data_IF_820800488641
#
_entry.id   IF_820800488641
#
_cell.length_a   1.000
_cell.length_b   1.000
_cell.length_c   1.000
_cell.angle_alpha   90.00
_cell.angle_beta   90.00
_cell.angle_gamma   90.00
#
_symmetry.space_group_name_H-M   'P 1'
#
loop_
_entity.id
_entity.type
_entity.pdbx_description
1 polymer ?
#
# COMPACT_ATOMS: atom_id res chain seq x y z
N UNK A 1 43.39 -46.47 -25.82
CA UNK A 1 42.40 -45.78 -26.30
C UNK A 1 41.69 -46.50 -27.17
N UNK A 2 40.50 -47.42 -26.80
CA UNK A 2 39.63 -48.01 -27.39
C UNK A 2 38.22 -48.29 -26.62
N UNK A 3 38.21 -47.44 -25.79
CA UNK A 3 36.82 -47.22 -24.50
C UNK A 3 35.99 -45.93 -25.35
N UNK A 4 35.87 -45.24 -26.39
CA UNK A 4 35.06 -44.23 -26.67
C UNK A 4 34.30 -44.28 -28.05
N UNK A 5 34.64 -45.79 -28.67
CA UNK A 5 34.01 -45.87 -30.05
C UNK A 5 32.71 -46.60 -29.57
N UNK A 6 32.01 -46.93 -28.52
CA UNK A 6 30.51 -47.99 -28.32
C UNK A 6 29.85 -46.80 -27.80
N UNK A 7 30.17 -45.61 -27.68
CA UNK A 7 28.54 -44.94 -26.72
C UNK A 7 28.22 -43.83 -27.67
N UNK A 8 28.20 -43.88 -29.19
CA UNK A 8 27.89 -43.06 -30.05
C UNK A 8 26.75 -43.46 -31.27
N UNK A 9 26.31 -45.00 -31.10
CA UNK A 9 25.53 -45.62 -31.71
C UNK A 9 24.37 -46.01 -31.55
N UNK A 10 23.92 -45.83 -30.42
CA UNK A 10 22.43 -45.92 -30.29
C UNK A 10 21.87 -44.03 -29.82
N UNK A 11 20.61 -43.82 -30.50
CA UNK A 11 19.83 -42.82 -30.05
C UNK A 11 19.58 -41.32 -31.53
N UNK A 12 19.61 -42.41 -32.29
CA UNK A 12 18.87 -41.58 -33.83
C UNK A 12 17.45 -42.14 -33.68
N UNK A 13 16.68 -41.45 -32.91
CA UNK A 13 15.42 -41.07 -33.21
C UNK A 13 14.74 -40.43 -32.12
N UNK A 14 13.82 -39.39 -32.63
CA UNK A 14 12.69 -38.87 -31.45
C UNK A 14 13.45 -37.28 -30.84
N UNK A 15 13.16 -36.26 -31.29
CA UNK A 15 12.69 -35.24 -30.73
C UNK A 15 12.64 -33.92 -32.13
N UNK A 16 11.41 -34.17 -32.91
CA UNK A 16 11.25 -32.92 -33.62
C UNK A 16 9.67 -32.97 -33.32
N UNK A 17 9.15 -32.39 -31.94
CA UNK A 17 8.39 -31.71 -31.40
C UNK A 17 7.91 -31.06 -30.16
N UNK A 18 7.03 -30.00 -30.91
CA UNK A 18 6.82 -28.54 -29.71
C UNK A 18 7.73 -27.54 -29.15
N UNK A 19 8.04 -26.81 -29.67
CA UNK A 19 8.22 -25.69 -29.50
C UNK A 19 6.66 -24.46 -29.94
N UNK A 20 5.89 -25.48 -28.52
CA UNK A 20 4.18 -24.82 -28.74
C UNK A 20 4.17 -24.82 -27.37
N UNK A 21 4.77 -24.04 -26.74
CA UNK A 21 4.56 -23.11 -25.52
C UNK A 21 4.11 -21.44 -24.96
N UNK A 22 3.94 -21.10 -26.36
CA UNK A 22 3.16 -19.94 -25.98
C UNK A 22 1.75 -20.17 -25.04
N UNK A 23 2.60 -20.17 -23.80
CA UNK A 23 1.08 -20.56 -22.77
C UNK A 23 0.50 -19.25 -22.01
N UNK A 24 -0.49 -18.87 -23.07
CA UNK A 24 -1.06 -17.39 -22.49
C UNK A 24 -1.54 -17.79 -21.31
N UNK A 25 -1.12 -18.14 -19.63
CA UNK A 25 -1.36 -17.90 -18.39
C UNK A 25 -2.22 -17.00 -18.29
N UNK A 26 -3.03 -16.40 -18.47
CA UNK A 26 -3.99 -15.63 -17.47
C UNK A 26 -5.62 -16.28 -17.16
N UNK A 27 -4.91 -16.40 -15.75
CA UNK A 27 -5.91 -16.76 -14.80
C UNK A 27 -7.61 -17.06 -14.99
N UNK A 28 -7.95 -17.61 -15.07
CA UNK A 28 -9.88 -18.09 -15.35
C UNK A 28 -10.07 -17.54 -13.55
N UNK A 29 -11.25 -16.70 -13.63
CA UNK A 29 -11.20 -16.43 -12.54
C UNK A 29 -12.70 -17.06 -12.46
N UNK A 30 -12.85 -17.94 -11.41
CA UNK A 30 -13.56 -18.95 -11.20
C UNK A 30 -15.06 -18.16 -10.32
N UNK A 31 -15.98 -17.30 -11.29
CA UNK A 31 -17.46 -17.22 -11.19
C UNK A 31 -17.74 -16.62 -12.48
N UNK A 32 -19.21 -16.02 -12.43
CA UNK A 32 -19.73 -14.95 -13.25
C UNK A 32 -19.01 -13.84 -13.38
N UNK A 33 -18.85 -13.75 -15.03
CA UNK A 33 -17.87 -12.55 -15.12
C UNK A 33 -19.04 -10.86 -15.33
N UNK A 34 -18.82 -10.21 -14.65
CA UNK A 34 -19.63 -8.82 -14.23
C UNK A 34 -19.20 -7.82 -15.08
N UNK A 35 -17.99 -8.12 -15.11
CA UNK A 35 -17.26 -6.16 -15.95
C UNK A 35 -15.79 -7.20 -16.48
N UNK A 36 -16.43 -6.72 -17.64
CA UNK A 36 -15.02 -7.15 -18.99
C UNK A 36 -14.74 -5.72 -19.80
N UNK A 37 -13.07 -5.64 -19.49
CA UNK A 37 -12.10 -3.98 -19.83
C UNK A 37 -11.62 -4.73 -21.54
N UNK A 38 -12.12 -4.78 -22.79
CA UNK A 38 -10.89 -5.58 -23.21
C UNK A 38 -10.60 -7.14 -23.20
N UNK A 39 -9.80 -7.62 -23.58
CA UNK A 39 -9.04 -8.88 -23.23
C UNK A 39 -9.46 -9.17 -21.70
N UNK A 40 -9.49 -8.14 -20.31
CA UNK A 40 -9.30 -8.29 -19.08
C UNK A 40 -11.01 -8.20 -18.41
N UNK A 41 -11.01 -9.28 -18.01
CA UNK A 41 -12.63 -10.00 -17.03
C UNK A 41 -12.88 -9.94 -15.86
N UNK A 42 -13.61 -9.28 -14.88
CA UNK A 42 -13.54 -9.22 -13.75
C UNK A 42 -15.03 -9.96 -13.06
N UNK A 43 -14.63 -10.75 -11.85
CA UNK A 43 -15.12 -11.67 -11.61
C UNK A 43 -16.56 -10.86 -10.48
N UNK A 44 -17.42 -11.14 -9.91
CA UNK A 44 -17.67 -10.59 -8.56
C UNK A 44 -16.82 -10.80 -7.64
N UNK A 45 -16.28 -11.60 -7.24
CA UNK A 45 -14.80 -11.94 -6.26
C UNK A 45 -13.72 -11.04 -6.49
N UNK A 46 -13.41 -10.65 -7.96
CA UNK A 46 -12.30 -9.66 -8.48
C UNK A 46 -12.63 -8.49 -7.81
N UNK A 47 -14.06 -8.04 -8.26
CA UNK A 47 -14.23 -6.71 -7.79
C UNK A 47 -14.24 -6.70 -6.41
N UNK A 48 -14.99 -7.42 -5.63
CA UNK A 48 -14.28 -7.27 -4.41
C UNK A 48 -13.07 -7.35 -3.43
N UNK A 49 -12.58 -7.98 -3.76
CA UNK A 49 -11.24 -7.94 -3.62
C UNK A 49 -10.72 -6.13 -3.79
N UNK A 50 -10.93 -5.82 -5.24
CA UNK A 50 -10.20 -4.85 -5.82
C UNK A 50 -10.89 -3.43 -4.49
N UNK A 51 -11.69 -3.62 -4.07
CA UNK A 51 -13.15 -2.67 -3.34
C UNK A 51 -12.23 -3.05 -1.89
N UNK A 52 -12.16 -3.85 -1.23
CA UNK A 52 -11.50 -4.68 -0.28
C UNK A 52 -9.93 -3.67 -0.34
N UNK A 53 -9.12 -3.98 -0.93
CA UNK A 53 -7.87 -3.44 -0.90
C UNK A 53 -7.93 -1.95 -1.15
N UNK A 54 -8.65 -1.22 -1.77
CA UNK A 54 -8.70 0.06 -1.83
C UNK A 54 -9.45 0.87 -0.58
N UNK A 55 -9.97 0.06 0.27
CA UNK A 55 -10.67 0.69 1.71
C UNK A 55 -9.44 0.22 2.70
N UNK A 56 -8.71 -1.00 2.66
CA UNK A 56 -7.45 -1.01 3.27
C UNK A 56 -6.73 0.25 3.30
N UNK A 57 -6.45 0.78 1.80
CA UNK A 57 -5.03 1.62 1.99
C UNK A 57 -5.96 3.18 1.68
N UNK A 58 -7.18 3.13 1.69
CA UNK A 58 -7.80 4.77 1.42
C UNK A 58 -7.44 5.51 3.20
N UNK A 59 -7.40 6.68 3.23
CA UNK A 59 -7.69 7.60 4.66
C UNK A 59 -9.24 7.18 4.83
N UNK A 60 -9.50 7.32 6.39
CA UNK A 60 -10.39 7.15 7.04
C UNK A 60 -11.95 7.79 6.24
N UNK A 61 -11.21 9.08 5.72
CA UNK A 61 -12.59 9.79 5.43
C UNK A 61 -12.73 9.37 4.21
N UNK A 62 -12.45 8.61 3.43
CA UNK A 62 -12.67 8.58 2.15
C UNK A 62 -13.12 6.40 2.28
N UNK A 63 -13.04 5.88 3.30
CA UNK A 63 -13.98 4.65 3.74
C UNK A 63 -14.79 4.28 3.70
N UNK A 64 -15.44 5.81 4.41
CA UNK A 64 -17.16 5.72 4.14
C UNK A 64 -17.96 5.84 2.97
N UNK A 65 -17.09 6.73 2.28
CA UNK A 65 -17.43 6.81 0.86
C UNK A 65 -17.36 5.60 -0.10
N UNK A 66 -16.05 4.57 -0.39
CA UNK A 66 -16.18 3.39 -0.61
C UNK A 66 -17.13 2.43 -0.03
N UNK A 67 -17.68 2.52 1.18
CA UNK A 67 -18.81 1.58 1.50
C UNK A 67 -20.10 2.12 1.06
N UNK A 68 -20.52 3.00 0.24
CA UNK A 68 -21.74 3.38 0.12
C UNK A 68 -21.57 3.09 -1.21
N UNK A 69 -22.79 2.69 -2.04
CA UNK A 69 -23.35 2.40 -3.84
C UNK A 69 -23.05 3.10 -4.59
N UNK A 70 -22.45 4.82 -4.30
CA UNK A 70 -22.24 5.37 -5.39
C UNK A 70 -20.97 5.66 -5.57
N UNK A 71 -19.98 5.44 -3.75
CA UNK A 71 -18.65 5.41 -4.17
C UNK A 71 -17.80 4.47 -4.44
N UNK A 72 -19.19 3.09 -4.39
CA UNK A 72 -18.75 1.89 -5.21
C UNK A 72 -18.69 2.03 -6.57
N UNK A 73 -19.82 2.90 -7.19
CA UNK A 73 -19.87 3.12 -8.68
C UNK A 73 -18.60 3.85 -9.15
N UNK A 74 -18.49 5.14 -8.55
CA UNK A 74 -17.30 6.05 -8.88
C UNK A 74 -15.79 4.98 -8.78
N UNK A 75 -15.64 4.00 -8.00
CA UNK A 75 -14.59 3.13 -7.88
C UNK A 75 -14.49 2.49 -9.05
N UNK A 76 -15.21 2.34 -9.59
CA UNK A 76 -15.28 0.98 -10.63
C UNK A 76 -15.20 1.72 -12.08
N UNK A 77 -15.84 2.80 -11.92
CA UNK A 77 -15.17 3.84 -13.30
C UNK A 77 -14.34 4.47 -13.22
N UNK A 78 -13.05 4.71 -12.19
CA UNK A 78 -11.88 4.55 -12.04
C UNK A 78 -11.38 3.65 -12.82
N UNK A 79 -11.65 2.56 -11.95
CA UNK A 79 -10.73 1.17 -12.26
C UNK A 79 -11.08 0.71 -13.76
N UNK A 80 -12.03 0.79 -14.06
CA UNK A 80 -11.92 0.73 -15.81
C UNK A 80 -10.67 1.67 -16.24
N UNK A 81 -10.89 3.05 -15.99
CA UNK A 81 -10.44 4.00 -16.86
C UNK A 81 -8.81 3.37 -16.44
N UNK A 82 -8.18 2.82 -15.15
CA UNK A 82 -7.01 2.57 -15.09
C UNK A 82 -6.59 1.74 -15.77
N UNK A 83 -7.30 0.68 -16.12
CA UNK A 83 -7.38 -0.47 -16.65
C UNK A 83 -6.96 -0.19 -18.27
N UNK A 84 -7.73 0.47 -19.01
CA UNK A 84 -7.48 1.63 -19.93
C UNK A 84 -5.89 1.67 -20.23
N UNK A 85 -5.28 2.56 -19.53
CA UNK A 85 -3.88 3.01 -19.35
C UNK A 85 -3.00 2.52 -18.97
N UNK A 86 -3.40 1.14 -18.31
CA UNK A 86 -2.44 -0.12 -18.00
C UNK A 86 -2.25 -0.92 -19.40
N UNK A 87 -3.48 -0.85 -20.41
CA UNK A 87 -3.14 -1.62 -21.34
C UNK A 87 -2.48 -1.07 -22.37
N UNK A 88 -2.63 0.61 -22.22
CA UNK A 88 -1.57 1.24 -23.45
C UNK A 88 -0.36 1.49 -23.11
N UNK A 89 -0.11 1.29 -21.81
CA UNK A 89 1.12 1.15 -21.18
C UNK A 89 1.96 -0.24 -21.25
N UNK A 90 1.03 -1.37 -21.07
CA UNK A 90 1.92 -2.62 -22.31
C UNK A 90 1.60 -2.66 -23.09
N UNK A 91 0.67 -2.00 -24.30
CA UNK A 91 1.73 -2.16 -25.95
C UNK A 91 2.37 -1.51 -26.18
N UNK A 92 2.40 0.09 -25.45
CA UNK A 92 4.19 0.61 -25.68
C UNK A 92 5.09 0.20 -25.04
N UNK A 93 5.35 -1.14 -24.09
CA UNK A 93 6.30 -1.27 -23.68
C UNK A 93 6.90 -0.55 -22.60
N UNK A 94 5.81 0.35 -21.82
CA UNK A 94 6.47 1.45 -20.65
C UNK A 94 7.28 0.25 -19.81
N UNK A 95 6.53 -0.68 -19.21
CA UNK A 95 6.66 -1.92 -17.93
C UNK A 95 8.08 -1.77 -18.43
N UNK A 96 8.86 -2.11 -19.77
CA UNK A 96 10.38 -2.80 -19.91
C UNK A 96 11.35 -1.57 -20.40
N UNK A 97 10.98 -0.32 -20.02
CA UNK A 97 11.96 0.50 -19.83
C UNK A 97 12.72 0.44 -18.86
N UNK A 98 13.96 0.80 -18.95
CA UNK A 98 15.29 0.55 -18.01
C UNK A 98 14.97 1.50 -16.77
N UNK A 99 14.69 2.63 -17.31
CA UNK A 99 14.35 3.69 -16.31
C UNK A 99 12.99 3.03 -14.75
N UNK A 100 12.21 2.53 -15.23
CA UNK A 100 10.93 1.88 -14.53
C UNK A 100 11.56 0.97 -14.16
N UNK A 101 12.30 -0.29 -14.89
CA UNK A 101 13.08 -1.63 -14.05
C UNK A 101 14.18 -1.44 -12.93
N UNK A 102 14.94 -0.39 -12.78
CA UNK A 102 15.34 0.08 -11.90
C UNK A 102 14.50 1.56 -10.75
N UNK A 103 13.56 1.84 -11.08
CA UNK A 103 12.74 1.89 -9.68
C UNK A 103 12.03 0.97 -9.24
N UNK A 104 11.53 -0.17 -9.73
CA UNK A 104 10.91 -0.99 -9.34
C UNK A 104 11.95 -1.98 -8.48
N UNK A 105 12.96 -1.99 -9.11
CA UNK A 105 14.07 -2.99 -8.24
C UNK A 105 14.91 -2.10 -7.00
N UNK A 106 15.06 -0.58 -7.26
CA UNK A 106 14.78 0.24 -5.66
C UNK A 106 13.36 0.31 -4.86
N UNK A 107 12.17 0.17 -5.17
CA UNK A 107 11.02 0.15 -4.81
C UNK A 107 11.04 -1.38 -3.41
N UNK A 108 11.47 -2.51 -4.96
CA UNK A 108 11.41 -3.78 -4.19
C UNK A 108 12.48 -3.55 -2.63
N UNK A 109 14.03 -3.46 -2.79
CA UNK A 109 14.79 -3.22 -1.78
C UNK A 109 14.20 -2.30 -0.40
N UNK A 110 13.87 -1.27 -0.78
CA UNK A 110 13.20 -0.48 0.28
C UNK A 110 12.06 -1.79 0.87
N UNK A 111 10.87 -1.80 0.30
CA UNK A 111 9.59 -2.51 1.17
C UNK A 111 10.17 -3.92 1.59
N UNK A 112 11.60 -4.27 1.60
CA UNK A 112 12.04 -5.64 2.15
C UNK A 112 12.75 -4.91 3.27
N UNK A 113 13.49 -3.69 3.50
CA UNK A 113 14.09 -2.98 4.20
C UNK A 113 12.51 -2.73 5.45
N UNK A 114 12.14 -2.15 4.93
CA UNK A 114 10.76 -1.92 5.79
C UNK A 114 9.85 -2.93 6.61
N UNK A 115 10.01 -4.48 5.76
CA UNK A 115 9.42 -5.29 6.33
C UNK A 115 10.31 -5.97 7.35
N UNK A 116 11.53 -5.99 7.06
CA UNK A 116 12.60 -6.24 8.26
C UNK A 116 12.44 -5.90 9.67
N UNK A 117 12.26 -4.19 9.04
CA UNK A 117 12.77 -3.60 10.40
C UNK A 117 11.36 -3.69 11.10
N UNK A 118 9.67 -3.56 10.80
CA UNK A 118 8.99 -3.41 10.91
C UNK A 118 8.81 -5.26 11.80
N UNK A 119 9.20 -6.25 11.51
CA UNK A 119 9.38 -7.79 12.09
C UNK A 119 10.80 -7.77 13.36
N UNK A 120 11.33 -7.34 13.32
CA UNK A 120 12.49 -7.12 13.81
C UNK A 120 11.70 -6.02 15.21
N UNK A 121 11.39 -5.01 14.74
CA UNK A 121 11.16 -3.95 16.03
C UNK A 121 9.58 -4.03 16.57
N UNK A 122 9.11 -4.22 15.86
CA UNK A 122 7.42 -4.93 16.73
C UNK A 122 7.62 -5.82 17.51
N UNK A 123 8.74 -7.31 17.20
CA UNK A 123 9.21 -8.41 18.10
C UNK A 123 9.67 -7.38 19.71
N UNK A 124 10.76 -6.58 19.21
CA UNK A 124 11.57 -6.08 20.84
C UNK A 124 10.88 -5.44 21.12
N UNK A 125 9.94 -4.44 20.71
CA UNK A 125 9.29 -3.24 21.37
C UNK A 125 7.71 -3.68 22.09
N UNK A 126 8.54 -4.18 23.47
CA UNK A 126 6.73 -4.26 24.52
C UNK A 126 7.35 -3.08 25.37
N UNK A 127 6.31 -1.87 24.92
CA UNK A 127 6.36 -0.99 25.80
C UNK A 127 5.44 -1.30 26.89
N UNK A 128 5.99 -1.86 28.02
CA UNK A 128 5.17 -1.91 29.76
C UNK A 128 4.37 0.02 30.25
N UNK A 129 3.41 -0.56 30.77
CA UNK A 129 2.41 0.33 31.12
C UNK A 129 3.58 1.40 31.89
N UNK A 130 4.44 0.53 32.65
CA UNK A 130 4.91 1.29 33.41
C UNK A 130 6.23 2.73 33.03
N UNK A 131 7.03 2.14 31.61
CA UNK A 131 7.37 2.72 31.20
C UNK A 131 6.72 4.13 30.32
N UNK A 132 5.61 4.22 30.18
CA UNK A 132 4.57 4.43 29.36
C UNK A 132 3.93 5.91 30.46
N UNK A 133 3.83 5.18 31.89
CA UNK A 133 3.86 6.31 32.94
C UNK A 133 4.70 6.90 33.39
N UNK A 134 6.51 6.94 33.12
CA UNK A 134 7.62 6.83 33.92
C UNK A 134 7.88 8.08 32.68
N UNK A 135 7.71 7.52 31.10
CA UNK A 135 7.97 8.70 30.12
C UNK A 135 6.91 10.12 30.13
N UNK A 136 5.82 9.32 30.27
CA UNK A 136 4.79 10.96 30.91
C UNK A 136 4.67 11.61 32.36
N UNK A 137 4.83 10.92 33.65
CA UNK A 137 5.28 11.56 34.49
C UNK A 137 6.98 12.34 34.50
N UNK A 138 7.90 11.87 33.19
CA UNK A 138 9.23 12.66 33.37
C UNK A 138 8.94 13.86 32.57
N UNK A 139 7.63 13.98 31.57
CA UNK A 139 7.46 15.13 30.52
C UNK A 139 6.49 16.24 30.89
N UNK A 140 5.78 15.29 32.13
CA UNK A 140 4.98 16.25 32.37
C UNK A 140 5.64 17.24 33.43
N UNK A 141 7.07 17.07 34.39
CA UNK A 141 7.73 17.97 34.68
C UNK A 141 8.54 19.19 33.53
N UNK A 142 8.50 18.63 31.95
CA UNK A 142 9.12 19.51 31.42
C UNK A 142 8.08 20.60 31.15
N UNK A 143 6.43 20.06 30.89
CA UNK A 143 5.26 20.85 30.73
C UNK A 143 5.75 22.39 31.29
N UNK A 144 6.13 23.17 31.17
CA UNK A 144 6.42 24.51 31.68
C UNK A 144 5.20 25.27 31.72
N UNK A 145 3.87 25.09 32.69
CA UNK A 145 2.85 25.77 33.02
C UNK A 145 3.32 27.04 32.37
N UNK A 146 2.63 27.61 31.51
CA UNK A 146 2.25 29.06 30.35
C UNK A 146 2.35 30.12 31.86
N UNK A 147 3.82 30.42 32.13
CA UNK A 147 3.95 31.25 33.09
C UNK A 147 2.82 32.71 33.05
N UNK A 148 1.68 32.88 33.38
CA UNK A 148 1.19 33.88 33.19
C UNK A 148 -0.48 34.39 33.87
N UNK A 149 -1.04 32.90 33.85
CA UNK A 149 -2.63 32.82 33.92
C UNK A 149 -3.00 32.96 35.75
N UNK A 150 -3.21 33.91 36.26
CA UNK A 150 -3.97 34.06 37.46
C UNK A 150 -5.23 34.06 37.66
N UNK A 151 -5.58 32.90 37.74
CA UNK A 151 -7.34 33.27 37.95
C UNK A 151 -7.13 33.53 39.33
N UNK A 152 -7.94 34.83 39.60
CA UNK A 152 -8.69 35.51 41.13
C UNK A 152 -9.84 35.03 40.83
N UNK A 153 -10.03 33.92 41.35
CA UNK A 153 -11.63 33.94 41.93
C UNK A 153 -11.66 34.94 42.94
N UNK A 154 -12.54 36.01 42.77
CA UNK A 154 -13.63 36.90 43.08
C UNK A 154 -14.34 36.56 42.71
N UNK A 155 -15.79 35.78 43.46
CA UNK A 155 -17.07 35.59 43.10
C UNK A 155 -17.56 36.52 41.99
N UNK A 156 -18.44 36.22 41.68
CA UNK A 156 -19.54 36.06 40.54
C UNK A 156 -19.52 37.13 39.64
N UNK A 157 -19.37 36.50 38.06
CA UNK A 157 -20.02 37.22 36.84
C UNK A 157 -18.38 37.47 35.94
N UNK A 158 -18.30 37.12 35.11
CA UNK A 158 -18.32 37.23 33.45
C UNK A 158 -16.43 37.08 33.12
N UNK A 159 -15.99 36.65 32.71
CA UNK A 159 -14.81 36.33 31.89
C UNK A 159 -15.17 37.19 30.43
N UNK A 160 -14.48 38.44 30.80
CA UNK A 160 -13.69 39.44 29.52
C UNK A 160 -12.31 39.41 29.70
N UNK A 161 -11.92 38.76 28.42
CA UNK A 161 -10.39 39.44 28.30
C UNK A 161 -9.87 40.19 28.02
N UNK A 162 -9.32 41.22 29.04
CA UNK A 162 -8.98 42.14 28.91
C UNK A 162 -7.46 42.13 28.37
N UNK A 163 -7.44 43.12 26.76
CA UNK A 163 -5.94 43.13 25.93
C UNK A 163 -5.14 44.40 26.90
N UNK A 164 -3.85 43.64 26.36
CA UNK A 164 -2.87 44.43 26.90
C UNK A 164 -2.90 45.71 26.83
N UNK A 165 -1.85 46.61 27.45
CA UNK A 165 -1.67 48.28 27.23
C UNK A 165 -0.75 47.75 26.49
N UNK A 166 -0.01 49.02 25.29
CA UNK A 166 0.61 49.24 25.15
C UNK A 166 1.99 49.98 26.15
N UNK A 167 3.24 49.61 26.30
CA UNK A 167 4.24 50.82 27.06
C UNK A 167 4.19 52.56 26.52
N UNK A 168 3.72 52.74 27.60
CA UNK A 168 4.28 54.43 27.47
C UNK A 168 5.17 54.86 27.21
N UNK A 169 5.84 55.96 26.32
CA UNK A 169 7.09 56.55 26.60
C UNK A 169 8.25 56.43 27.37
#
# INVERSE_FOLDING_TARGET
>A
MHSMIWMRLLGAAGSALALAACGKEGGQAQGPVVLKVNERSYTAADLEREITQELQRAPREMQQLLASKDGQKQFLDRLVRRELLLQEAEKRKIGERPELADQVAALRRDLMLRAILQEEVSAKVGVEDKDAQEYFRAQRIAARPARGVTWSTSGGKRCSPSSPRPPSP
#
